data_IF_206811921640
#
_entry.id   IF_206811921640
#
_cell.length_a   1.000
_cell.length_b   1.000
_cell.length_c   1.000
_cell.angle_alpha   90.00
_cell.angle_beta   90.00
_cell.angle_gamma   90.00
#
_symmetry.space_group_name_H-M   'P 1'
#
loop_
_entity.id
_entity.type
_entity.pdbx_description
1 polymer ?
#
# COMPACT_ATOMS: atom_id res chain seq x y z
N UNK A 1 40.41 -75.10 -30.10
CA UNK A 1 41.76 -75.45 -28.73
C UNK A 1 40.85 -74.27 -27.23
N UNK A 2 40.41 -74.72 -26.51
CA UNK A 2 40.28 -73.98 -25.03
C UNK A 2 40.51 -72.86 -24.77
N UNK A 3 39.79 -71.98 -24.03
CA UNK A 3 38.84 -72.50 -22.99
C UNK A 3 37.81 -71.21 -22.46
N UNK A 4 37.07 -71.93 -22.33
CA UNK A 4 35.93 -70.96 -21.21
C UNK A 4 35.92 -70.48 -19.99
N UNK A 5 36.07 -69.24 -19.39
CA UNK A 5 36.07 -68.73 -17.72
C UNK A 5 34.80 -68.10 -17.87
N UNK A 6 33.91 -68.36 -17.40
CA UNK A 6 32.99 -68.01 -16.27
C UNK A 6 33.16 -67.46 -15.22
N UNK A 7 32.76 -65.77 -15.42
CA UNK A 7 33.13 -65.14 -13.64
C UNK A 7 31.46 -64.40 -13.55
N UNK A 8 31.00 -65.21 -12.62
CA UNK A 8 29.89 -64.77 -12.07
C UNK A 8 29.86 -63.22 -11.06
N UNK A 9 29.34 -62.16 -11.43
CA UNK A 9 29.26 -61.10 -10.86
C UNK A 9 27.71 -60.79 -10.04
N UNK A 10 27.87 -60.88 -8.58
CA UNK A 10 26.81 -60.39 -8.33
C UNK A 10 26.17 -59.11 -8.25
N UNK A 11 24.75 -59.37 -8.25
CA UNK A 11 23.48 -58.15 -8.32
C UNK A 11 23.76 -57.90 -6.65
N UNK A 12 24.28 -56.58 -6.39
CA UNK A 12 24.01 -55.85 -5.11
C UNK A 12 22.52 -54.57 -5.33
N UNK A 13 21.59 -55.53 -4.75
CA UNK A 13 20.78 -54.33 -5.11
C UNK A 13 21.05 -53.31 -3.99
N UNK A 14 20.75 -52.13 -4.40
CA UNK A 14 20.67 -50.31 -3.84
C UNK A 14 19.57 -50.45 -3.73
N UNK A 15 18.84 -50.29 -2.76
CA UNK A 15 17.81 -49.59 -2.27
C UNK A 15 17.35 -48.58 -2.14
N UNK A 16 16.80 -47.72 -3.27
CA UNK A 16 16.62 -46.18 -3.63
C UNK A 16 15.58 -45.86 -2.23
N UNK A 17 15.14 -45.48 -1.22
CA UNK A 17 14.57 -45.23 -0.20
C UNK A 17 13.85 -43.84 -1.14
N UNK A 18 13.09 -43.65 -1.71
CA UNK A 18 12.22 -42.82 -1.82
C UNK A 18 11.57 -41.75 -0.21
N UNK A 19 12.03 -41.02 -0.27
CA UNK A 19 11.51 -40.18 1.10
C UNK A 19 10.05 -39.42 0.05
N UNK A 20 9.52 -40.00 0.36
CA UNK A 20 7.91 -39.26 0.00
C UNK A 20 7.71 -37.64 0.81
N UNK A 21 8.53 -36.28 0.20
CA UNK A 21 8.50 -35.21 0.71
C UNK A 21 6.72 -34.72 0.43
N UNK A 22 6.09 -34.66 1.99
CA UNK A 22 4.71 -34.36 1.53
C UNK A 22 4.74 -32.94 1.07
N UNK A 23 3.96 -32.54 0.01
CA UNK A 23 3.35 -31.35 -0.54
C UNK A 23 3.42 -30.09 0.32
N UNK A 24 4.21 -29.45 1.07
CA UNK A 24 3.96 -28.48 1.99
C UNK A 24 2.71 -27.78 1.64
N UNK A 25 1.48 -27.60 1.90
CA UNK A 25 0.30 -27.27 1.67
C UNK A 25 0.76 -25.38 2.09
N UNK A 26 0.79 -24.48 0.87
CA UNK A 26 1.02 -23.45 1.15
C UNK A 26 -0.42 -22.72 1.26
N UNK A 27 -0.42 -22.27 2.77
CA UNK A 27 -1.84 -21.80 2.98
C UNK A 27 -2.28 -20.71 2.09
N UNK A 28 -2.92 -20.61 1.54
CA UNK A 28 -3.62 -19.70 0.43
C UNK A 28 -3.35 -18.70 1.35
N UNK A 29 -2.39 -17.73 1.47
CA UNK A 29 -2.08 -16.13 1.64
C UNK A 29 -3.54 -15.75 1.43
N UNK A 30 -4.33 -14.99 2.22
CA UNK A 30 -5.60 -14.05 2.03
C UNK A 30 -4.55 -13.17 0.86
N UNK A 31 -5.34 -12.84 -0.44
CA UNK A 31 -5.35 -12.42 -1.87
C UNK A 31 -4.63 -10.46 -0.89
N UNK A 32 -3.65 -10.30 -1.16
CA UNK A 32 -2.80 -9.20 -0.86
C UNK A 32 -3.87 -7.89 -0.96
N UNK A 33 -4.00 -7.07 0.00
CA UNK A 33 -4.85 -5.77 -0.45
C UNK A 33 -4.79 -5.20 -1.52
N UNK A 34 -5.38 -4.68 -2.31
CA UNK A 34 -5.10 -3.77 -3.68
C UNK A 34 -4.18 -2.20 -2.78
N UNK A 35 -3.09 -2.15 -3.27
CA UNK A 35 -2.63 -0.92 -2.55
C UNK A 35 -3.14 -0.14 -3.50
N UNK A 36 -3.55 1.67 -2.84
CA UNK A 36 -3.33 2.37 -4.19
C UNK A 36 -2.99 3.80 -3.37
N UNK A 37 -2.59 4.96 -4.21
CA UNK A 37 -1.92 6.21 -3.58
C UNK A 37 -2.66 7.11 -4.50
N UNK A 38 -3.59 8.06 -3.98
CA UNK A 38 -4.10 9.01 -4.64
C UNK A 38 -3.17 10.62 -3.91
N UNK A 39 -2.89 11.23 -5.28
CA UNK A 39 -2.47 12.33 -5.26
C UNK A 39 -2.98 13.33 -5.73
N UNK A 40 -2.84 14.49 -4.70
CA UNK A 40 -4.13 15.34 -4.07
C UNK A 40 -2.83 16.84 -4.10
N UNK A 41 -2.86 17.91 -4.94
CA UNK A 41 -2.19 19.16 -5.31
C UNK A 41 -3.23 20.43 -5.25
N UNK A 42 -4.59 19.89 -6.28
CA UNK A 42 -5.09 21.33 -6.36
C UNK A 42 -6.05 20.98 -5.86
N UNK A 43 -6.52 22.78 -4.75
CA UNK A 43 -7.22 23.39 -3.91
C UNK A 43 -8.45 23.03 -4.16
N UNK A 44 -9.29 23.27 -5.47
CA UNK A 44 -10.75 22.86 -5.61
C UNK A 44 -11.05 21.49 -6.13
N UNK A 45 -9.91 20.59 -6.55
CA UNK A 45 -9.94 18.83 -6.59
C UNK A 45 -10.31 18.41 -4.85
N UNK A 46 -10.18 19.21 -3.74
CA UNK A 46 -10.66 18.75 -2.31
C UNK A 46 -11.38 17.90 -2.45
N UNK A 47 -12.55 18.33 -2.63
CA UNK A 47 -14.13 17.73 -2.44
C UNK A 47 -14.27 16.55 -3.24
N UNK A 48 -13.68 16.53 -4.63
CA UNK A 48 -13.93 15.54 -5.40
C UNK A 48 -12.99 14.62 -4.94
N UNK A 49 -11.29 14.75 -4.61
CA UNK A 49 -10.52 13.37 -4.37
C UNK A 49 -11.53 12.69 -3.27
N UNK A 50 -11.82 13.30 -2.12
CA UNK A 50 -12.66 12.91 -1.21
C UNK A 50 -13.75 12.29 -1.34
N UNK A 51 -14.57 12.61 -2.28
CA UNK A 51 -15.67 12.00 -3.41
C UNK A 51 -14.90 10.21 -3.72
N UNK A 52 -14.25 10.24 -4.72
CA UNK A 52 -13.33 9.20 -5.48
C UNK A 52 -12.97 8.38 -4.20
N UNK A 53 -12.52 8.73 -3.16
CA UNK A 53 -11.65 7.71 -1.71
C UNK A 53 -12.75 6.90 -1.08
N UNK A 54 -14.18 7.63 -0.97
CA UNK A 54 -15.21 7.14 -0.80
C UNK A 54 -15.84 6.13 -1.49
N UNK A 55 -15.92 6.60 -2.97
CA UNK A 55 -16.50 5.32 -4.11
C UNK A 55 -15.18 4.27 -4.32
N UNK A 56 -14.26 4.60 -3.85
CA UNK A 56 -13.28 3.43 -3.89
C UNK A 56 -13.22 2.61 -2.84
N UNK A 57 -13.85 3.00 -1.70
CA UNK A 57 -14.05 2.06 -0.39
C UNK A 57 -14.94 1.17 -0.39
N UNK A 58 -16.32 2.42 -0.97
CA UNK A 58 -17.68 1.13 -1.24
C UNK A 58 -17.41 0.73 -2.42
N UNK A 59 -16.81 0.46 -3.53
CA UNK A 59 -16.53 -0.22 -4.70
C UNK A 59 -15.45 -1.36 -4.50
N UNK A 60 -14.88 -1.43 -3.44
CA UNK A 60 -13.88 -2.31 -3.31
C UNK A 60 -14.59 -3.18 -1.99
N UNK A 61 -15.93 -2.80 -1.58
CA UNK A 61 -16.52 -3.64 -0.75
C UNK A 61 -16.35 -3.69 1.01
N UNK A 62 -15.83 -2.02 1.39
CA UNK A 62 -14.98 -1.49 2.21
C UNK A 62 -13.15 -1.58 2.49
N UNK A 63 -13.11 -0.52 3.90
CA UNK A 63 -11.90 -0.65 4.01
C UNK A 63 -10.52 -1.40 4.42
N UNK A 64 -11.24 -2.66 4.55
CA UNK A 64 -11.03 -4.17 4.71
C UNK A 64 -10.24 -4.86 3.83
N UNK A 65 -10.82 -4.51 2.11
CA UNK A 65 -10.16 -5.17 0.86
C UNK A 65 -9.42 -3.93 0.00
N UNK A 66 -9.32 -2.76 0.41
CA UNK A 66 -7.99 -1.93 -0.25
C UNK A 66 -7.40 -1.21 1.19
N UNK A 67 -6.31 -0.66 0.43
CA UNK A 67 -5.32 0.12 1.64
C UNK A 67 -5.11 1.18 0.59
N UNK A 68 -5.85 2.60 0.68
CA UNK A 68 -5.42 3.62 0.22
C UNK A 68 -4.60 4.46 1.27
N UNK A 69 -3.62 5.30 0.17
CA UNK A 69 -2.71 6.44 0.71
C UNK A 69 -3.43 7.60 0.18
N UNK A 70 -3.00 9.15 0.72
CA UNK A 70 -3.65 10.32 -0.19
C UNK A 70 -2.53 11.04 0.66
N UNK A 71 -1.41 11.32 -0.45
CA UNK A 71 -0.38 12.33 -0.64
C UNK A 71 -0.97 14.08 -1.01
N UNK A 72 -1.16 14.65 -0.03
CA UNK A 72 -1.20 15.78 -0.05
C UNK A 72 -0.35 17.06 0.15
N UNK A 73 -0.44 17.57 -1.26
CA UNK A 73 1.00 18.52 -1.28
C UNK A 73 0.85 20.24 -1.55
N UNK A 74 1.31 21.43 -2.05
CA UNK A 74 0.95 22.94 -2.77
C UNK A 74 -0.60 23.39 -1.91
N UNK A 75 -1.43 23.48 -2.75
CA UNK A 75 -2.43 24.67 -2.50
C UNK A 75 -3.63 23.70 -1.57
N UNK A 76 -3.70 22.21 -2.18
CA UNK A 76 -4.31 21.40 -1.39
C UNK A 76 -4.87 20.99 -0.01
N UNK A 77 -3.07 21.14 0.75
CA UNK A 77 -2.86 21.16 2.12
C UNK A 77 -3.97 22.17 2.43
N UNK A 78 -3.88 23.42 2.52
CA UNK A 78 -4.62 24.79 2.91
C UNK A 78 -6.12 24.20 3.07
N UNK A 79 -6.90 23.11 2.86
CA UNK A 79 -8.43 22.80 2.80
C UNK A 79 -8.08 21.97 3.91
N UNK A 80 -7.02 21.40 4.70
CA UNK A 80 -7.08 20.43 5.78
C UNK A 80 -6.33 21.63 6.89
N UNK A 81 -6.16 22.84 7.15
CA UNK A 81 -5.73 23.25 8.32
C UNK A 81 -7.44 23.44 9.04
N UNK A 82 -6.70 23.05 10.50
CA UNK A 82 -8.10 22.69 11.14
C UNK A 82 -8.71 24.13 12.00
N UNK A 83 -8.17 25.39 11.60
CA UNK A 83 -8.56 26.53 11.47
C UNK A 83 -9.58 27.29 10.82
N UNK A 84 -9.37 26.19 9.23
CA UNK A 84 -10.30 26.47 8.10
C UNK A 84 -10.80 25.57 7.41
N UNK A 85 -10.90 24.41 7.59
CA UNK A 85 -11.49 23.16 7.15
C UNK A 85 -12.99 23.10 6.78
N UNK A 86 -13.14 23.16 6.03
CA UNK A 86 -15.06 23.48 6.20
C UNK A 86 -15.62 22.04 6.79
N UNK A 87 -16.62 21.97 7.51
CA UNK A 87 -17.37 21.21 7.91
C UNK A 87 -17.49 19.39 7.28
N UNK A 88 -17.72 19.45 6.01
CA UNK A 88 -17.55 18.48 5.05
C UNK A 88 -16.14 17.81 4.99
N UNK A 89 -15.01 18.92 4.92
CA UNK A 89 -13.73 18.08 4.96
C UNK A 89 -13.23 17.07 6.25
N UNK A 90 -13.77 18.34 7.00
CA UNK A 90 -12.87 17.36 8.70
C UNK A 90 -13.56 16.52 8.89
N UNK A 91 -15.17 16.14 8.40
CA UNK A 91 -16.24 15.15 8.79
C UNK A 91 -15.45 13.96 7.73
N UNK A 92 -15.72 14.40 6.85
CA UNK A 92 -15.00 12.81 6.01
C UNK A 92 -13.38 12.64 6.13
N UNK A 93 -12.45 13.52 6.21
CA UNK A 93 -11.24 13.38 6.47
C UNK A 93 -11.30 12.29 8.22
N UNK A 94 -11.98 12.52 9.11
CA UNK A 94 -12.48 11.95 10.76
C UNK A 94 -12.73 10.90 10.15
N UNK A 95 -13.77 10.66 9.39
CA UNK A 95 -14.02 9.04 8.65
C UNK A 95 -13.53 7.96 8.34
N UNK A 96 -12.84 8.88 6.85
CA UNK A 96 -11.69 7.94 6.54
C UNK A 96 -10.53 7.57 6.75
N UNK A 97 -9.66 8.70 7.83
CA UNK A 97 -8.53 8.20 8.65
C UNK A 97 -9.08 6.63 10.11
N UNK A 98 -10.47 7.00 10.68
CA UNK A 98 -10.90 6.09 11.17
C UNK A 98 -11.69 4.65 10.41
N UNK A 99 -11.36 4.50 9.06
CA UNK A 99 -11.26 3.64 8.27
C UNK A 99 -10.35 2.97 7.30
N UNK A 100 -8.89 3.57 7.87
CA UNK A 100 -7.58 3.43 7.60
C UNK A 100 -6.55 3.65 6.68
N UNK A 101 -7.71 5.12 5.73
CA UNK A 101 -6.95 6.36 5.12
C UNK A 101 -5.09 6.67 5.12
N UNK A 102 -4.78 6.40 4.85
CA UNK A 102 -3.33 6.30 5.39
C UNK A 102 -3.05 8.15 4.82
N UNK A 103 -3.31 9.50 5.50
CA UNK A 103 -2.75 10.62 5.35
C UNK A 103 -1.74 10.86 5.38
N UNK A 104 -0.49 11.51 4.17
CA UNK A 104 0.69 12.22 4.29
C UNK A 104 0.49 13.70 3.48
N UNK A 105 1.10 14.68 4.69
CA UNK A 105 1.40 16.13 4.39
C UNK A 105 2.75 16.17 4.11
N UNK A 106 3.03 16.85 2.42
CA UNK A 106 4.12 17.30 2.11
C UNK A 106 4.84 18.09 2.99
N UNK A 107 6.24 17.63 3.24
CA UNK A 107 6.93 18.49 4.32
C UNK A 107 7.33 19.68 3.75
N UNK A 108 8.17 19.82 2.58
CA UNK A 108 8.26 21.11 1.91
C UNK A 108 6.22 21.85 1.89
N UNK A 109 5.51 21.74 1.72
CA UNK A 109 4.63 22.37 1.51
C UNK A 109 3.85 22.77 2.99
N UNK A 110 4.57 22.12 4.52
CA UNK A 110 4.01 22.38 5.91
C UNK A 110 5.04 23.41 5.56
N UNK A 111 6.55 23.37 5.32
CA UNK A 111 7.58 24.64 5.37
C UNK A 111 6.87 25.97 4.71
N UNK A 112 6.61 26.11 3.58
CA UNK A 112 6.01 26.60 2.92
C UNK A 112 4.71 27.40 3.23
N UNK A 113 4.09 26.70 3.68
CA UNK A 113 2.82 27.34 4.52
C UNK A 113 2.80 28.36 5.82
N UNK A 114 4.13 27.55 6.95
CA UNK A 114 4.47 27.94 7.95
C UNK A 114 3.41 27.14 8.73
N UNK A 115 3.17 25.90 8.45
CA UNK A 115 2.39 25.14 9.41
C UNK A 115 3.01 23.96 9.77
N UNK A 116 2.71 23.64 10.61
CA UNK A 116 3.13 22.09 11.34
C UNK A 116 1.40 20.92 11.44
N UNK A 117 2.15 19.95 11.58
CA UNK A 117 1.37 18.45 11.72
C UNK A 117 -0.20 19.31 13.14
N UNK A 118 0.46 19.85 13.24
CA UNK A 118 -0.45 19.93 14.84
C UNK A 118 -1.42 20.90 14.50
N UNK A 119 -1.31 21.81 13.36
CA UNK A 119 -2.31 23.03 12.50
C UNK A 119 -2.86 21.97 11.40
N UNK A 120 -2.78 21.11 11.58
CA UNK A 120 -3.86 20.08 10.38
C UNK A 120 -4.44 19.71 11.25
N UNK A 121 -5.62 18.79 10.66
CA UNK A 121 -6.80 18.11 10.46
C UNK A 121 -5.89 16.85 11.43
N UNK A 122 -6.62 16.02 12.33
CA UNK A 122 -5.81 14.88 12.99
C UNK A 122 -5.70 13.20 11.78
N UNK A 123 -4.73 13.09 11.93
CA UNK A 123 -4.63 11.89 11.46
C UNK A 123 -2.97 12.01 10.15
N UNK A 124 -2.65 13.06 10.07
CA UNK A 124 -1.46 13.38 8.98
C UNK A 124 -0.40 13.23 9.74
N UNK A 125 0.29 12.15 8.70
CA UNK A 125 2.04 11.96 8.94
C UNK A 125 2.86 12.84 7.79
N UNK A 126 4.24 13.36 8.24
CA UNK A 126 4.79 14.03 7.29
C UNK A 126 5.52 13.74 6.34
N UNK A 127 5.51 13.73 4.84
CA UNK A 127 6.40 13.03 3.84
C UNK A 127 7.50 14.57 4.17
N UNK A 128 8.58 14.37 5.09
CA UNK A 128 9.59 14.97 5.22
C UNK A 128 10.59 15.47 4.11
N UNK A 129 10.41 14.30 3.39
CA UNK A 129 11.64 14.61 2.03
C UNK A 129 10.49 15.12 0.99
N UNK A 130 9.21 15.05 0.90
CA UNK A 130 8.04 15.94 0.21
C UNK A 130 7.23 14.65 -0.55
N UNK A 131 6.19 15.28 -0.95
CA UNK A 131 4.84 14.88 -1.17
C UNK A 131 5.37 13.73 -2.40
N UNK A 132 6.00 14.37 -3.79
CA UNK A 132 6.70 13.60 -4.56
C UNK A 132 7.49 12.68 -4.75
N UNK A 133 8.46 12.52 -3.82
CA UNK A 133 8.99 11.27 -3.22
C UNK A 133 7.91 10.53 -1.84
N UNK A 134 7.24 10.99 -1.39
CA UNK A 134 6.59 9.88 -0.66
C UNK A 134 5.97 9.31 -1.92
N UNK A 135 5.26 9.52 -2.86
CA UNK A 135 4.43 8.79 -3.68
C UNK A 135 5.77 7.91 -4.49
N UNK A 136 6.43 8.32 -4.72
CA UNK A 136 7.43 7.30 -5.75
C UNK A 136 7.70 5.98 -4.53
N UNK A 137 8.19 6.41 -3.31
CA UNK A 137 8.11 5.74 -2.32
C UNK A 137 7.21 4.66 -2.14
N UNK A 138 5.99 5.30 -2.20
CA UNK A 138 4.48 4.15 -2.64
C UNK A 138 4.57 3.43 -3.35
N UNK A 139 4.64 3.79 -4.47
CA UNK A 139 5.21 3.34 -5.78
C UNK A 139 5.79 2.08 -6.02
N UNK A 140 6.69 2.21 -5.33
CA UNK A 140 7.83 1.18 -5.24
C UNK A 140 7.56 0.14 -4.42
N UNK A 141 6.43 0.43 -2.94
CA UNK A 141 5.91 -0.64 -1.94
C UNK A 141 4.92 -0.89 -2.88
N UNK A 142 4.59 -1.46 -4.21
CA UNK A 142 3.46 -1.45 -5.35
C UNK A 142 2.08 -0.81 -4.89
N UNK A 143 1.90 0.64 -4.66
CA UNK A 143 0.71 1.61 -4.22
C UNK A 143 0.56 1.89 -5.92
N UNK A 144 -0.67 1.26 -6.41
CA UNK A 144 -1.38 2.41 -7.69
C UNK A 144 -1.35 3.68 -7.80
N UNK A 145 -0.78 4.37 -8.36
CA UNK A 145 -1.14 6.13 -8.19
C UNK A 145 -2.03 6.32 -9.24
N UNK A 146 -2.91 7.08 -8.64
CA UNK A 146 -3.77 7.76 -8.76
C UNK A 146 -4.02 9.87 -8.67
N UNK A 147 -4.60 9.63 -9.55
CA UNK A 147 -4.67 11.39 -9.68
C UNK A 147 -5.93 11.51 -10.24
N UNK A 148 -7.27 12.22 -9.87
CA UNK A 148 -8.58 12.21 -10.28
C UNK A 148 -8.52 14.06 -10.82
#
# INVERSE_FOLDING_TARGET
MHRRNILTAAFAAAGAMFAAAKPAHANPEAPDKTKVVYHLCDFDKVGFVLGNIKNHFDGMGGPDHVTIALVVHGPALKAFHAVSASADVEQRTKQFVKAGLQLNACGNTLRAQDVTLKDLLPGFVAADRGGVVRIAELQAQGYVYLRP
#
